data_IF_646675984324
#
_entry.id   IF_646675984324
#
_cell.length_a   1.000
_cell.length_b   1.000
_cell.length_c   1.000
_cell.angle_alpha   90.00
_cell.angle_beta   90.00
_cell.angle_gamma   90.00
#
_symmetry.space_group_name_H-M   'P 1'
#
loop_
_entity.id
_entity.type
_entity.pdbx_description
1 polymer ?
#
# COMPACT_ATOMS: atom_id res chain seq x y z
N UNK A 1 -13.04 31.69 24.22
CA UNK A 1 -12.62 30.50 23.94
C UNK A 1 -13.69 29.51 24.63
N UNK A 2 -14.39 28.31 23.79
CA UNK A 2 -15.72 27.84 24.50
C UNK A 2 -14.53 26.49 24.98
N UNK A 3 -14.81 26.54 26.32
CA UNK A 3 -14.07 25.06 26.75
C UNK A 3 -14.97 24.48 27.68
N UNK A 4 -15.27 22.90 26.96
CA UNK A 4 -16.42 22.23 27.24
C UNK A 4 -15.81 21.27 28.81
N UNK A 5 -16.78 21.27 29.58
CA UNK A 5 -16.78 20.95 30.58
C UNK A 5 -16.03 19.12 30.43
N UNK A 6 -15.20 18.75 30.85
CA UNK A 6 -14.59 16.84 30.83
C UNK A 6 -15.31 16.25 31.51
N UNK A 7 -15.92 15.34 29.99
CA UNK A 7 -16.34 14.66 30.25
C UNK A 7 -15.79 13.27 30.79
N UNK A 8 -16.06 12.62 31.76
CA UNK A 8 -15.45 11.38 31.83
C UNK A 8 -15.37 10.35 31.30
N UNK A 9 -16.75 10.15 29.88
CA UNK A 9 -17.02 8.96 28.91
C UNK A 9 -16.70 9.45 27.88
N UNK A 10 -15.91 10.62 27.75
CA UNK A 10 -15.21 11.39 26.24
C UNK A 10 -13.54 10.84 26.24
N UNK A 11 -13.00 10.06 25.61
CA UNK A 11 -11.70 10.38 25.56
C UNK A 11 -11.32 10.83 24.25
N UNK A 12 -10.10 11.90 23.80
CA UNK A 12 -9.79 11.99 22.87
C UNK A 12 -8.15 11.38 22.24
N UNK A 13 -8.55 10.70 21.32
CA UNK A 13 -7.50 9.95 20.77
C UNK A 13 -6.53 10.63 19.78
N UNK A 14 -5.37 9.73 18.97
CA UNK A 14 -4.43 10.40 18.32
C UNK A 14 -4.39 9.37 17.37
N UNK A 15 -4.46 9.45 16.23
CA UNK A 15 -3.63 8.33 15.25
C UNK A 15 -3.52 9.22 13.50
N UNK A 16 -3.44 7.93 13.11
CA UNK A 16 -2.93 7.93 11.39
C UNK A 16 -3.66 6.85 11.15
N UNK A 17 -4.75 6.74 9.79
CA UNK A 17 -5.10 6.21 8.91
C UNK A 17 -4.79 5.74 7.50
N UNK A 18 -3.70 6.41 7.14
CA UNK A 18 -3.42 6.35 5.74
C UNK A 18 -2.14 6.75 5.53
N UNK A 19 -1.23 6.05 6.33
CA UNK A 19 0.58 5.82 6.06
C UNK A 19 1.01 4.93 5.04
N UNK A 20 2.16 5.03 4.66
CA UNK A 20 2.73 4.78 3.57
C UNK A 20 4.08 4.26 3.47
N UNK A 21 4.56 3.25 3.52
CA UNK A 21 6.16 2.92 3.85
C UNK A 21 7.36 2.62 2.59
N UNK A 22 8.06 2.12 2.78
CA UNK A 22 8.71 1.66 1.69
C UNK A 22 8.33 0.46 1.03
N UNK A 23 7.38 -0.20 1.54
CA UNK A 23 6.83 -1.05 0.72
C UNK A 23 5.68 -1.04 -0.42
N UNK A 24 5.23 0.33 0.16
CA UNK A 24 4.45 1.66 -0.82
C UNK A 24 5.18 1.66 -2.60
N UNK A 25 4.72 1.48 -3.29
CA UNK A 25 5.36 1.72 -4.41
C UNK A 25 5.67 3.30 -5.02
N UNK A 26 4.64 4.18 -4.19
CA UNK A 26 4.82 5.66 -4.29
C UNK A 26 5.71 6.20 -3.84
N UNK A 27 5.55 5.62 -2.67
CA UNK A 27 6.47 6.36 -1.21
C UNK A 27 8.00 5.84 -1.56
N UNK A 28 8.27 4.65 -1.75
CA UNK A 28 9.69 3.84 -2.33
C UNK A 28 9.40 5.37 -3.86
N UNK A 29 9.38 5.83 -4.73
CA UNK A 29 9.91 6.30 -6.23
C UNK A 29 9.77 7.69 -5.37
N UNK A 30 9.28 7.97 -4.51
CA UNK A 30 9.49 9.35 -3.64
C UNK A 30 10.77 9.71 -2.70
N UNK A 31 11.24 8.00 -2.47
CA UNK A 31 12.56 8.06 -1.94
C UNK A 31 12.13 7.81 -0.48
N UNK A 32 10.97 7.42 0.18
CA UNK A 32 10.81 6.93 0.94
C UNK A 32 11.31 5.46 0.91
N UNK A 33 12.59 4.88 2.36
CA UNK A 33 13.07 3.65 2.69
C UNK A 33 12.82 3.22 3.86
N UNK A 34 12.14 3.96 4.86
CA UNK A 34 11.43 3.44 5.92
C UNK A 34 10.56 2.15 5.95
N UNK A 35 10.97 1.36 6.40
CA UNK A 35 9.95 0.23 6.71
C UNK A 35 8.87 -0.11 7.65
N UNK A 36 7.86 -1.09 7.55
CA UNK A 36 6.77 -1.18 8.27
C UNK A 36 7.06 -1.22 9.76
N UNK A 37 8.26 -2.24 10.16
CA UNK A 37 8.76 -1.70 11.82
C UNK A 37 9.23 -0.21 11.92
N UNK A 38 9.83 0.07 11.30
CA UNK A 38 9.89 1.87 11.51
C UNK A 38 8.72 2.72 11.65
N UNK A 39 7.92 2.71 10.74
CA UNK A 39 6.60 3.03 10.78
C UNK A 39 5.57 3.02 12.49
N UNK A 40 5.44 1.42 12.66
CA UNK A 40 4.96 1.18 13.71
C UNK A 40 6.34 2.20 15.11
N UNK A 41 7.12 1.48 14.79
CA UNK A 41 8.24 2.63 16.54
C UNK A 41 8.11 3.87 16.01
N UNK A 42 8.23 4.60 15.43
CA UNK A 42 7.96 6.27 15.04
C UNK A 42 6.27 6.50 15.70
N UNK A 43 5.16 5.58 15.40
CA UNK A 43 3.86 6.03 15.95
C UNK A 43 4.06 5.56 17.31
N UNK A 44 5.18 5.06 18.03
CA UNK A 44 5.43 4.93 19.64
C UNK A 44 5.76 5.64 20.09
N UNK A 45 6.72 6.98 19.14
CA UNK A 45 7.04 7.98 19.50
C UNK A 45 8.79 7.75 19.70
N UNK A 46 9.11 5.79 18.95
CA UNK A 46 10.63 6.55 18.85
C UNK A 46 11.15 7.68 17.81
N UNK A 47 12.57 7.82 18.13
CA UNK A 47 13.35 8.93 16.94
C UNK A 47 13.72 7.63 15.82
N UNK A 48 13.56 8.13 14.81
CA UNK A 48 13.95 7.53 13.29
C UNK A 48 14.70 9.06 12.96
N UNK A 49 15.43 8.13 11.95
CA UNK A 49 16.31 8.51 10.93
C UNK A 49 15.67 8.88 9.65
N UNK A 50 15.34 10.22 8.96
CA UNK A 50 14.53 10.18 7.61
C UNK A 50 15.14 9.69 6.58
N UNK A 51 14.95 9.39 5.23
CA UNK A 51 16.43 8.80 4.14
C UNK A 51 17.02 9.86 3.66
N UNK A 52 16.39 11.55 4.45
CA UNK A 52 17.56 12.66 4.36
C UNK A 52 18.65 12.36 5.52
N UNK A 53 18.43 11.92 6.54
CA UNK A 53 19.35 12.02 7.39
C UNK A 53 18.96 12.42 8.61
N UNK A 54 18.00 12.77 8.50
CA UNK A 54 17.34 14.24 9.94
C UNK A 54 16.28 13.18 10.80
N UNK A 55 16.97 13.04 11.73
CA UNK A 55 16.15 12.66 13.30
C UNK A 55 14.55 13.09 13.32
N UNK A 56 13.71 12.33 13.24
CA UNK A 56 12.36 12.81 13.08
C UNK A 56 11.43 12.36 14.49
N UNK A 57 10.99 12.97 15.26
CA UNK A 57 10.33 12.35 16.39
C UNK A 57 8.96 12.91 16.65
N UNK A 58 8.31 11.99 16.88
CA UNK A 58 6.47 12.74 17.36
C UNK A 58 6.60 13.30 18.85
N UNK A 59 6.15 13.89 19.21
CA UNK A 59 6.07 14.90 20.69
C UNK A 59 5.27 14.12 21.25
N UNK A 60 4.08 13.32 20.61
CA UNK A 60 3.70 12.46 21.65
C UNK A 60 3.08 10.74 20.94
N UNK A 61 3.15 10.02 21.55
CA UNK A 61 3.02 8.80 20.75
C UNK A 61 2.08 8.99 20.34
N UNK A 62 1.00 7.89 19.43
CA UNK A 62 -0.45 7.66 18.47
C UNK A 62 -0.69 6.72 19.65
N UNK A 63 -2.23 7.04 20.02
CA UNK A 63 -2.93 5.98 19.92
C UNK A 63 -3.32 5.01 19.24
N UNK A 64 -3.63 5.08 18.01
CA UNK A 64 -3.42 4.12 17.33
C UNK A 64 -3.12 4.56 15.56
N UNK A 65 -2.85 3.25 14.95
CA UNK A 65 -2.40 3.60 13.33
C UNK A 65 -2.62 2.39 12.51
N UNK A 66 -2.96 2.78 11.10
CA UNK A 66 -3.13 1.75 10.44
C UNK A 66 -2.14 1.87 9.50
N UNK A 67 -0.95 1.04 8.42
CA UNK A 67 -0.36 1.15 7.64
C UNK A 67 -1.04 0.61 6.80
N UNK A 68 -1.24 1.64 5.38
CA UNK A 68 -2.21 1.04 4.23
C UNK A 68 -1.29 1.60 3.17
N UNK A 69 -0.41 0.80 2.94
CA UNK A 69 0.26 0.76 1.48
C UNK A 69 -0.57 0.54 0.46
N UNK A 70 -0.08 1.02 -0.75
CA UNK A 70 -0.74 0.15 -2.44
C UNK A 70 -0.71 -0.78 -2.05
N UNK A 71 -2.24 -1.55 -1.83
CA UNK A 71 -1.72 -3.47 -2.43
C UNK A 71 -1.62 -3.98 -3.74
N UNK A 72 -1.46 -2.36 -4.41
CA UNK A 72 -1.17 -3.15 -5.94
C UNK A 72 0.10 -3.29 -6.16
N UNK A 73 1.28 -2.92 -4.79
CA UNK A 73 2.67 -3.21 -4.98
C UNK A 73 3.13 -4.01 -4.28
N UNK A 74 2.52 -4.49 -3.60
CA UNK A 74 2.12 -5.81 -2.82
C UNK A 74 2.56 -7.56 -3.46
N UNK A 75 4.15 -7.74 -3.02
CA UNK A 75 4.58 -8.82 -4.14
C UNK A 75 6.17 -8.24 -5.00
N UNK A 76 5.75 -7.36 -5.50
CA UNK A 76 7.36 -6.68 -5.97
C UNK A 76 8.19 -6.40 -5.11
N UNK A 77 8.25 -6.08 -3.80
CA UNK A 77 9.66 -5.82 -3.47
C UNK A 77 10.21 -7.24 -2.64
N UNK A 78 9.22 -7.71 -2.07
CA UNK A 78 9.63 -9.24 -2.08
C UNK A 78 10.52 -10.23 -3.41
N UNK A 79 9.71 -10.13 -4.39
CA UNK A 79 10.12 -10.56 -5.54
C UNK A 79 11.57 -9.94 -5.87
N UNK A 80 11.90 -8.58 -5.62
CA UNK A 80 13.17 -8.08 -6.27
C UNK A 80 13.61 -8.30 -5.48
N UNK A 81 13.46 -8.31 -3.75
CA UNK A 81 14.36 -8.76 -2.48
C UNK A 81 15.23 -10.47 -3.39
N UNK A 82 14.48 -11.21 -3.64
CA UNK A 82 14.75 -12.45 -4.39
C UNK A 82 16.10 -12.31 -4.75
N UNK A 83 16.64 -13.88 -4.65
CA UNK A 83 18.42 -14.24 -5.00
C UNK A 83 18.15 -14.80 -6.50
N UNK A 84 17.22 -15.23 -6.88
CA UNK A 84 17.29 -15.54 -8.28
C UNK A 84 16.38 -15.09 -9.62
N UNK A 85 16.59 -13.64 -9.61
CA UNK A 85 16.87 -12.52 -10.64
C UNK A 85 17.55 -13.11 -11.90
N UNK A 86 16.92 -13.09 -13.21
CA UNK A 86 17.00 -13.33 -14.36
C UNK A 86 17.27 -11.35 -14.57
N UNK A 87 18.29 -11.45 -15.79
CA UNK A 87 18.91 -10.01 -16.27
C UNK A 87 17.89 -8.82 -16.27
N UNK A 88 16.46 -9.62 -17.30
CA UNK A 88 15.36 -8.17 -17.47
C UNK A 88 14.64 -8.52 -15.74
N UNK A 89 14.41 -9.13 -15.06
CA UNK A 89 14.18 -9.00 -13.57
C UNK A 89 14.46 -7.94 -12.72
N UNK A 90 15.68 -7.99 -13.19
CA UNK A 90 16.83 -6.93 -11.92
C UNK A 90 16.26 -5.77 -12.65
N UNK A 91 16.60 -5.66 -14.01
CA UNK A 91 16.14 -4.55 -14.29
C UNK A 91 14.85 -3.81 -14.38
N UNK A 92 13.70 -3.99 -14.22
CA UNK A 92 12.49 -4.29 -13.76
C UNK A 92 12.50 -3.56 -12.58
N UNK A 93 13.29 -4.67 -11.26
CA UNK A 93 13.54 -4.19 -10.23
C UNK A 93 14.22 -3.08 -9.99
N UNK A 94 15.12 -2.87 -10.98
CA UNK A 94 15.55 -1.34 -10.59
C UNK A 94 15.03 -0.23 -10.97
N UNK A 95 14.85 -0.40 -12.36
CA UNK A 95 13.39 0.47 -12.24
C UNK A 95 12.19 0.84 -11.64
N UNK A 96 11.73 -0.04 -10.71
CA UNK A 96 10.33 0.05 -9.86
C UNK A 96 10.97 0.65 -8.82
N UNK A 97 12.37 0.55 -8.42
CA UNK A 97 13.05 0.72 -6.54
C UNK A 97 13.78 2.56 -7.01
N UNK A 98 13.76 3.07 -7.96
CA UNK A 98 14.58 3.85 -8.03
C UNK A 98 13.76 5.30 -8.16
N UNK A 99 14.32 6.20 -6.99
CA UNK A 99 13.11 7.38 -7.08
C UNK A 99 13.16 8.47 -8.16
N UNK A 100 12.86 8.04 -8.95
CA UNK A 100 11.94 9.24 -10.15
C UNK A 100 10.56 9.37 -10.41
N UNK A 101 10.58 10.62 -9.90
CA UNK A 101 8.99 11.18 -10.67
C UNK A 101 8.98 10.55 -12.07
N UNK A 102 9.66 10.89 -12.88
CA UNK A 102 9.08 10.13 -14.49
C UNK A 102 8.79 8.66 -14.53
N UNK A 103 9.56 7.81 -13.63
CA UNK A 103 9.32 6.65 -13.68
C UNK A 103 8.22 6.22 -13.08
N UNK A 104 7.75 7.21 -12.31
CA UNK A 104 6.34 7.14 -11.31
C UNK A 104 5.35 7.41 -12.18
N UNK A 105 5.51 8.45 -13.34
CA UNK A 105 4.26 8.51 -14.79
C UNK A 105 4.25 7.52 -15.36
N UNK A 106 5.56 6.62 -15.41
CA UNK A 106 5.24 5.73 -17.24
C UNK A 106 4.49 4.47 -16.26
N UNK A 107 4.88 4.52 -15.10
CA UNK A 107 4.33 2.98 -14.43
C UNK A 107 2.81 3.61 -13.95
N UNK A 108 2.45 4.60 -13.76
CA UNK A 108 1.15 4.57 -13.44
C UNK A 108 0.72 4.91 -14.48
N UNK A 109 1.07 5.47 -15.58
CA UNK A 109 0.19 5.28 -16.84
C UNK A 109 -0.26 3.93 -17.25
N UNK A 110 0.92 3.54 -17.38
CA UNK A 110 0.93 1.72 -17.67
C UNK A 110 -0.23 0.92 -16.97
N UNK A 111 0.09 1.15 -15.72
CA UNK A 111 -1.37 0.84 -14.37
C UNK A 111 -2.70 0.82 -14.50
N UNK A 112 -2.90 2.67 -15.42
CA UNK A 112 -3.75 3.11 -15.92
C UNK A 112 -4.32 2.24 -16.78
N UNK A 113 -4.21 1.27 -18.17
CA UNK A 113 -4.56 0.71 -18.84
C UNK A 113 -5.16 2.10 -19.78
N UNK A 114 -5.09 1.53 -21.43
CA UNK A 114 -5.91 2.44 -22.31
C UNK A 114 -7.38 2.66 -21.60
N UNK A 115 -7.74 3.69 -21.27
CA UNK A 115 -8.94 3.93 -20.91
C UNK A 115 -9.67 3.62 -22.09
N UNK A 116 -10.98 2.63 -21.64
CA UNK A 116 -11.66 2.40 -22.93
C UNK A 116 -12.68 3.83 -23.38
N UNK A 117 -12.71 4.33 -24.30
CA UNK A 117 -13.81 5.39 -24.63
C UNK A 117 -15.33 5.61 -23.73
N UNK A 118 -15.74 4.98 -23.40
CA UNK A 118 -16.90 4.97 -23.23
C UNK A 118 -17.73 4.70 -24.51
N UNK A 119 -18.48 3.61 -24.19
CA UNK A 119 -19.93 3.36 -24.61
C UNK A 119 -20.64 5.06 -24.96
N UNK A 120 -20.48 6.01 -25.85
CA UNK A 120 -21.25 7.16 -25.81
C UNK A 120 -22.93 6.93 -25.44
N UNK A 121 -23.38 5.78 -26.21
CA UNK A 121 -24.77 5.35 -25.67
C UNK A 121 -25.15 5.35 -24.13
N UNK A 122 -23.96 5.42 -23.61
CA UNK A 122 -24.18 5.11 -21.61
C UNK A 122 -24.38 6.27 -21.10
N UNK A 123 -25.07 6.74 -20.17
CA UNK A 123 -24.85 7.73 -18.93
C UNK A 123 -23.67 7.51 -18.50
N UNK A 124 -22.78 8.88 -18.50
CA UNK A 124 -21.95 9.26 -17.78
C UNK A 124 -21.90 8.77 -16.34
N UNK A 125 -21.08 8.13 -15.89
CA UNK A 125 -21.61 8.21 -14.21
C UNK A 125 -21.87 6.22 -13.74
N UNK A 126 -22.68 5.71 -15.08
CA UNK A 126 -22.58 4.49 -14.33
C UNK A 126 -21.56 3.44 -14.25
N UNK A 127 -21.29 3.22 -13.20
CA UNK A 127 -20.13 1.80 -13.20
C UNK A 127 -20.56 0.96 -13.44
N UNK A 128 -20.75 0.18 -14.86
CA UNK A 128 -20.46 -1.10 -14.97
C UNK A 128 -19.25 -1.67 -14.55
N UNK A 129 -19.29 -3.26 -13.43
CA UNK A 129 -18.09 -3.89 -13.31
C UNK A 129 -17.75 -4.39 -14.62
N UNK A 130 -16.75 -4.49 -15.25
CA UNK A 130 -16.25 -4.79 -16.51
C UNK A 130 -16.32 -6.32 -15.93
N UNK A 131 -16.47 -7.54 -17.56
CA UNK A 131 -16.51 -9.04 -16.76
C UNK A 131 -15.50 -9.07 -16.06
N UNK A 132 -16.16 -9.93 -15.40
CA UNK A 132 -15.03 -10.90 -15.07
C UNK A 132 -13.65 -11.49 -15.68
N UNK A 133 -12.60 -10.64 -16.28
CA UNK A 133 -11.49 -10.72 -16.95
C UNK A 133 -10.59 -12.00 -15.78
N UNK A 134 -10.06 -13.33 -16.74
CA UNK A 134 -9.50 -13.71 -15.64
C UNK A 134 -8.03 -13.01 -15.24
N UNK A 135 -7.45 -13.20 -13.89
CA UNK A 135 -6.27 -11.89 -13.39
C UNK A 135 -5.42 -11.46 -14.74
N UNK A 136 -5.54 -10.43 -14.52
CA UNK A 136 -4.31 -9.70 -16.02
C UNK A 136 -2.61 -10.08 -14.66
N UNK A 137 -2.04 -10.55 -15.11
CA UNK A 137 -0.96 -10.43 -14.62
C UNK A 137 -0.53 -8.88 -13.51
N UNK A 138 -0.15 -8.77 -13.07
CA UNK A 138 0.00 -7.14 -12.03
C UNK A 138 0.67 -6.29 -13.02
N UNK A 139 0.40 -5.34 -12.84
CA UNK A 139 0.71 -3.93 -13.19
C UNK A 139 1.87 -3.74 -13.27
N UNK A 140 2.92 -4.28 -12.36
CA UNK A 140 4.23 -4.11 -12.22
C UNK A 140 5.13 -5.11 -13.22
N UNK A 141 6.20 -5.03 -13.98
CA UNK A 141 6.84 -5.17 -14.90
C UNK A 141 7.61 -6.71 -13.95
N UNK A 142 7.64 -7.00 -13.08
CA UNK A 142 8.36 -7.97 -12.10
C UNK A 142 6.84 -8.98 -12.34
N UNK A 143 6.14 -8.87 -12.28
CA UNK A 143 4.96 -9.81 -12.88
C UNK A 143 4.69 -10.51 -14.48
N UNK A 144 5.80 -9.92 -14.98
CA UNK A 144 5.47 -10.19 -15.90
C UNK A 144 6.63 -11.48 -17.08
N UNK A 145 7.76 -11.25 -16.28
CA UNK A 145 8.60 -12.04 -16.45
C UNK A 145 8.83 -13.13 -16.16
N UNK A 146 9.51 -14.27 -16.85
CA UNK A 146 9.75 -15.56 -16.43
C UNK A 146 8.43 -16.62 -16.20
N UNK A 147 9.22 -17.66 -16.36
CA UNK A 147 7.77 -18.82 -16.04
C UNK A 147 6.92 -18.75 -14.59
N UNK A 148 5.80 -18.69 -14.84
CA UNK A 148 4.94 -18.43 -13.98
C UNK A 148 4.64 -17.24 -13.14
N UNK A 149 5.43 -16.38 -14.03
CA UNK A 149 6.06 -14.63 -13.49
C UNK A 149 4.57 -14.14 -12.19
N UNK A 150 3.19 -14.59 -12.87
CA UNK A 150 1.97 -14.48 -12.46
C UNK A 150 1.65 -15.10 -11.21
N UNK A 151 1.70 -16.47 -11.03
CA UNK A 151 1.77 -17.26 -9.76
C UNK A 151 2.66 -16.53 -8.61
N UNK A 152 3.85 -16.63 -9.06
CA UNK A 152 5.29 -15.89 -8.35
C UNK A 152 4.38 -14.70 -7.59
N UNK A 153 4.44 -13.91 -8.62
CA UNK A 153 3.36 -12.25 -8.08
C UNK A 153 2.57 -12.31 -6.73
N UNK A 154 1.65 -13.34 -7.08
CA UNK A 154 0.32 -13.15 -6.29
C UNK A 154 1.27 -14.20 -5.23
N UNK A 155 1.50 -15.33 -4.92
CA UNK A 155 2.40 -15.80 -4.02
C UNK A 155 3.25 -14.64 -3.29
N UNK A 156 3.98 -13.90 -3.62
CA UNK A 156 4.79 -12.80 -3.02
C UNK A 156 3.54 -11.71 -2.41
N UNK A 157 2.60 -11.41 -2.99
CA UNK A 157 1.71 -10.53 -2.25
C UNK A 157 1.15 -11.27 -1.41
N UNK A 158 0.72 -12.63 -1.18
CA UNK A 158 0.04 -13.07 0.37
C UNK A 158 1.03 -13.35 1.04
N UNK A 159 2.69 -13.43 0.71
CA UNK A 159 3.57 -13.59 1.71
C UNK A 159 3.41 -11.81 2.26
N UNK A 160 3.42 -10.49 1.76
CA UNK A 160 3.44 -9.46 2.29
C UNK A 160 2.36 -8.83 2.91
N UNK A 161 1.17 -9.55 2.40
CA UNK A 161 -0.07 -9.25 3.18
C UNK A 161 0.42 -10.43 4.43
N UNK A 162 0.54 -11.24 4.67
CA UNK A 162 0.78 -12.18 5.65
C UNK A 162 1.47 -11.30 6.90
N UNK A 163 2.88 -10.52 6.35
CA UNK A 163 3.93 -9.80 6.71
C UNK A 163 3.13 -8.87 7.42
N UNK A 164 2.15 -7.96 6.83
CA UNK A 164 1.41 -6.68 7.15
C UNK A 164 0.91 -7.13 8.74
N UNK A 165 -0.23 -8.13 8.28
CA UNK A 165 -1.34 -9.05 9.56
C UNK A 165 -0.18 -9.17 11.01
N UNK A 166 1.08 -9.93 10.99
CA UNK A 166 1.86 -10.36 11.61
C UNK A 166 2.44 -9.22 12.32
N UNK A 167 2.81 -8.09 11.46
CA UNK A 167 3.35 -6.54 12.24
C UNK A 167 2.36 -6.28 12.92
N UNK A 168 0.70 -6.21 12.22
CA UNK A 168 0.02 -5.23 12.79
C UNK A 168 0.00 -6.10 14.95
N UNK A 169 -0.31 -7.61 14.18
CA UNK A 169 -0.36 -8.15 15.19
C UNK A 169 0.71 -7.81 16.47
N UNK A 170 2.03 -7.56 15.95
CA UNK A 170 3.44 -7.71 16.59
C UNK A 170 3.25 -5.99 17.41
N UNK A 171 2.92 -5.24 16.95
CA UNK A 171 3.10 -3.69 17.69
C UNK A 171 1.82 -3.81 18.41
N UNK A 172 0.76 -4.52 18.15
CA UNK A 172 -0.80 -4.13 19.09
C UNK A 172 -0.10 -4.23 20.69
N UNK A 173 -0.19 -3.13 21.71
CA UNK A 173 -0.12 -2.86 22.63
C UNK A 173 -1.55 -2.28 23.06
N UNK A 174 -2.29 -3.09 24.11
CA UNK A 174 -3.89 -2.62 24.38
C UNK A 174 -3.44 -1.63 25.85
N UNK A 175 -3.95 -0.55 25.28
CA UNK A 175 -3.93 0.32 26.30
C UNK A 175 -2.63 1.90 26.01
N UNK A 176 -2.02 1.31 25.02
CA UNK A 176 -1.14 2.50 24.61
C UNK A 176 -0.95 2.36 22.79
N UNK A 177 -0.75 1.35 22.04
CA UNK A 177 -0.83 1.64 20.70
C UNK A 177 -2.08 0.60 20.18
N UNK A 178 -3.00 0.85 19.62
CA UNK A 178 -3.46 0.36 18.58
C UNK A 178 -3.12 0.41 17.50
N UNK A 179 -3.02 -1.02 16.87
CA UNK A 179 -2.32 -1.41 15.28
C UNK A 179 -3.89 -1.99 14.59
N UNK A 180 -4.50 -1.06 13.56
CA UNK A 180 -5.15 -1.66 12.67
C UNK A 180 -4.83 -2.22 11.38
N UNK A 181 -5.38 -3.38 10.88
CA UNK A 181 -4.61 -4.32 9.47
C UNK A 181 -5.40 -3.54 8.51
N UNK A 182 -4.63 -2.90 7.86
CA UNK A 182 -5.16 -2.23 6.52
C UNK A 182 -4.55 -2.03 5.17
N UNK A 183 -5.08 -1.91 3.99
CA UNK A 183 -4.39 -1.44 3.12
C UNK A 183 -4.69 -0.44 2.01
N UNK A 184 -3.99 0.34 0.91
CA UNK A 184 -4.56 0.89 0.36
C UNK A 184 -4.95 0.72 -0.45
N UNK A 185 -6.71 0.49 -1.03
CA UNK A 185 -7.50 0.12 -2.71
C UNK A 185 -7.22 1.27 -3.77
N UNK A 186 -6.65 1.49 -4.81
CA UNK A 186 -6.41 2.10 -5.40
C UNK A 186 -6.79 1.76 -7.37
N UNK A 187 -8.15 1.54 -7.32
CA UNK A 187 -8.31 1.47 -8.44
C UNK A 187 -8.33 2.25 -9.78
N UNK A 188 -7.96 2.05 -10.92
CA UNK A 188 -8.11 3.08 -12.08
C UNK A 188 -9.51 3.10 -12.94
N UNK A 189 -10.07 4.42 -12.35
CA UNK A 189 -11.35 4.68 -13.03
C UNK A 189 -11.26 5.17 -14.42
N UNK A 190 -12.32 4.67 -15.27
CA UNK A 190 -12.64 4.49 -16.50
C UNK A 190 -12.52 5.83 -17.00
N UNK A 191 -12.65 7.17 -16.50
CA UNK A 191 -12.25 8.74 -16.70
C UNK A 191 -11.12 8.86 -15.89
N UNK A 192 -10.27 7.88 -16.05
CA UNK A 192 -8.92 8.41 -15.88
C UNK A 192 -8.66 8.84 -14.34
N UNK A 193 -9.69 8.83 -13.29
CA UNK A 193 -9.74 9.06 -11.76
C UNK A 193 -8.91 8.19 -11.38
N UNK A 194 -8.85 8.24 -10.48
CA UNK A 194 -7.87 7.36 -9.62
C UNK A 194 -9.19 7.47 -8.18
N UNK A 195 -9.34 6.35 -7.79
CA UNK A 195 -10.25 6.59 -6.22
C UNK A 195 -9.49 6.05 -5.28
N UNK A 196 -8.47 6.57 -4.33
CA UNK A 196 -8.04 6.04 -3.00
C UNK A 196 -8.92 5.25 -2.07
N UNK A 197 -8.66 4.01 -1.71
CA UNK A 197 -9.59 3.99 -0.07
C UNK A 197 -8.87 3.06 0.75
N UNK A 198 -8.73 3.89 2.21
CA UNK A 198 -8.21 2.89 3.10
C UNK A 198 -9.16 1.68 3.66
N UNK A 199 -8.80 0.38 3.39
CA UNK A 199 -9.52 -0.54 3.77
C UNK A 199 -8.93 -1.04 5.27
N UNK A 200 -9.97 -1.03 5.95
CA UNK A 200 -9.08 -1.44 7.61
C UNK A 200 -9.91 -2.65 7.85
N UNK A 201 -9.51 -3.36 8.47
CA UNK A 201 -9.63 -4.37 9.49
C UNK A 201 -10.16 -4.57 10.80
N UNK A 202 -11.30 -5.02 11.34
CA UNK A 202 -11.49 -4.90 12.62
C UNK A 202 -11.26 -5.72 13.39
N UNK A 203 -10.47 -6.87 12.91
CA UNK A 203 -9.89 -8.17 13.59
C UNK A 203 -8.90 -8.37 12.76
N UNK A 204 -7.94 -9.80 13.44
CA UNK A 204 -6.51 -10.25 12.80
C UNK A 204 -7.51 -11.15 11.67
N UNK A 205 -8.90 -11.42 11.76
CA UNK A 205 -9.83 -12.43 10.46
C UNK A 205 -9.78 -11.62 9.31
N UNK A 206 -8.64 -11.72 8.35
CA UNK A 206 -8.84 -11.14 7.16
C UNK A 206 -8.28 -11.87 6.13
N UNK A 207 -8.83 -11.27 4.53
CA UNK A 207 -8.85 -12.52 3.35
C UNK A 207 -7.07 -12.99 3.64
N UNK A 208 -6.97 -13.64 2.73
CA UNK A 208 -5.93 -14.32 2.61
C UNK A 208 -4.68 -13.79 1.69
N UNK A 209 -5.37 -12.43 0.99
CA UNK A 209 -4.42 -11.22 0.06
C UNK A 209 -5.25 -10.06 0.69
N UNK A 210 -4.38 -9.44 0.16
CA UNK A 210 -5.30 -8.26 0.15
C UNK A 210 -5.44 -7.83 -1.10
N UNK A 211 -6.88 -7.33 -2.00
CA UNK A 211 -7.44 -7.07 -3.11
C UNK A 211 -6.59 -5.72 -3.58
N UNK A 212 -6.42 -6.21 -3.98
CA UNK A 212 -5.93 -4.95 -5.72
C UNK A 212 -6.57 -4.92 -6.68
N UNK A 213 -6.21 -3.61 -7.42
CA UNK A 213 -7.06 -3.23 -8.40
C UNK A 213 -6.78 -4.40 -9.98
N UNK A 214 -5.13 -4.31 -10.24
CA UNK A 214 -4.60 -5.52 -10.97
C UNK A 214 -5.54 -6.86 -11.07
N UNK A 215 -6.00 -7.01 -9.87
CA UNK A 215 -6.89 -8.77 -9.69
C UNK A 215 -8.48 -8.89 -10.36
N UNK A 216 -8.73 -7.35 -10.76
CA UNK A 216 -10.22 -7.50 -11.21
C UNK A 216 -10.38 -7.51 -12.60
#
# INVERSE_FOLDING_TARGET
IYQAAPNPDMNLYWGELHLHTSESFDATLFGNTLTIDDAYRFAKGEPLNSPGGETMQLTRPLDFVAITDHAEGFGTRTHCDGPDLSLAERGACWLANEPNPMIFQILTSAIRGKADPGDPSKPAGVYQPAPRQSPKPGAFPTCRFGDNAVERCYQNARNDWARYVELADKYYEPGELTTLIGYEYSPGMPEQGKHHRNILFRSNTVPERAISSPCH
#
